data_IF_737578948424
#
_entry.id   IF_737578948424
#
_cell.length_a   1.000
_cell.length_b   1.000
_cell.length_c   1.000
_cell.angle_alpha   90.00
_cell.angle_beta   90.00
_cell.angle_gamma   90.00
#
_symmetry.space_group_name_H-M   'P 1'
#
loop_
_entity.id
_entity.type
_entity.pdbx_description
1 polymer ?
#
# COMPACT_ATOMS: atom_id res chain seq x y z
N UNK A 1 -28.03 2.92 -3.07
CA UNK A 1 -26.35 2.77 -3.35
C UNK A 1 -26.47 2.54 -1.42
N UNK A 2 -25.49 0.94 -1.14
CA UNK A 2 -24.53 0.90 -0.31
C UNK A 2 -23.71 1.24 -0.41
N UNK A 3 -22.93 1.83 0.56
CA UNK A 3 -21.62 2.55 0.71
C UNK A 3 -20.73 2.47 2.31
N UNK A 4 -19.25 2.20 1.76
CA UNK A 4 -18.84 1.64 3.27
C UNK A 4 -17.81 2.57 3.03
N UNK A 5 -17.08 3.03 4.54
CA UNK A 5 -16.04 4.00 4.59
C UNK A 5 -14.49 2.66 4.15
N UNK A 6 -13.37 3.88 3.88
CA UNK A 6 -12.23 3.30 3.88
C UNK A 6 -11.68 3.48 5.04
N UNK A 7 -11.58 2.68 5.76
CA UNK A 7 -10.62 3.13 7.19
C UNK A 7 -8.84 3.36 6.82
N UNK A 8 -8.53 4.20 7.91
CA UNK A 8 -6.90 4.73 7.35
C UNK A 8 -5.84 3.43 7.72
N UNK A 9 -6.25 2.25 8.24
CA UNK A 9 -5.16 1.02 8.00
C UNK A 9 -5.98 -0.44 7.08
N UNK A 10 -6.74 0.13 6.05
CA UNK A 10 -7.47 -0.73 5.70
C UNK A 10 -6.94 -0.62 4.52
N UNK A 11 -6.20 -2.62 4.32
CA UNK A 11 -5.71 -3.24 2.84
C UNK A 11 -6.38 -3.42 2.05
N UNK A 12 -5.63 -3.93 0.78
CA UNK A 12 -6.50 -4.77 -0.39
C UNK A 12 -7.36 -5.63 0.01
N UNK A 13 -6.84 -6.49 0.80
CA UNK A 13 -7.37 -7.66 1.49
C UNK A 13 -8.64 -7.62 2.09
N UNK A 14 -8.45 -6.44 3.26
CA UNK A 14 -9.47 -6.33 4.20
C UNK A 14 -11.12 -5.48 4.06
N UNK A 15 -10.38 -4.75 2.46
CA UNK A 15 -11.57 -4.11 2.24
C UNK A 15 -12.54 -4.74 1.36
N UNK A 16 -11.33 -5.95 0.26
CA UNK A 16 -12.35 -7.36 -0.31
C UNK A 16 -13.13 -8.26 0.83
N UNK A 17 -12.92 -8.33 1.69
CA UNK A 17 -13.61 -9.04 2.64
C UNK A 17 -14.89 -8.35 3.00
N UNK A 18 -14.54 -7.33 3.23
CA UNK A 18 -15.77 -6.47 4.11
C UNK A 18 -16.93 -6.32 2.49
N UNK A 19 -16.63 -6.26 1.54
CA UNK A 19 -17.46 -5.76 0.14
C UNK A 19 -17.60 -7.47 0.22
N UNK A 20 -17.01 -8.38 0.24
CA UNK A 20 -17.63 -9.56 -0.27
C UNK A 20 -18.93 -9.81 1.01
N UNK A 21 -18.88 -9.63 2.09
CA UNK A 21 -19.54 -10.06 2.91
C UNK A 21 -21.10 -8.76 3.11
N UNK A 22 -20.58 -7.73 2.35
CA UNK A 22 -21.72 -7.12 2.44
C UNK A 22 -22.61 -6.93 0.58
N UNK A 23 -22.17 -7.26 -0.72
CA UNK A 23 -21.94 -7.84 -1.60
C UNK A 23 -23.50 -8.89 -1.63
N UNK A 24 -23.54 -10.09 -0.31
CA UNK A 24 -24.55 -11.16 -0.52
C UNK A 24 -25.76 -10.19 -0.35
N UNK A 25 -25.79 -9.26 0.89
CA UNK A 25 -27.35 -8.59 0.66
C UNK A 25 -27.51 -7.80 -0.49
N UNK A 26 -26.81 -7.11 -1.03
CA UNK A 26 -26.93 -6.12 -1.91
C UNK A 26 -27.94 -7.22 -3.17
N UNK A 27 -26.94 -8.52 -3.26
CA UNK A 27 -27.57 -8.81 -4.03
C UNK A 27 -28.35 -9.73 -4.00
N UNK A 28 -29.30 -9.79 -3.05
CA UNK A 28 -30.36 -10.49 -2.66
C UNK A 28 -31.23 -9.37 -2.84
N UNK A 29 -31.68 -8.30 -2.02
CA UNK A 29 -32.03 -7.32 -2.45
C UNK A 29 -32.76 -6.87 -4.14
N UNK A 30 -31.36 -6.93 -4.47
CA UNK A 30 -31.31 -6.31 -6.07
C UNK A 30 -32.26 -7.55 -6.62
N UNK A 31 -32.03 -8.89 -6.17
CA UNK A 31 -32.89 -10.31 -6.78
C UNK A 31 -34.28 -10.22 -6.80
N UNK A 32 -35.16 -9.79 -5.55
CA UNK A 32 -36.03 -9.18 -4.88
C UNK A 32 -36.72 -8.56 -5.85
N UNK A 33 -36.21 -6.96 -6.09
CA UNK A 33 -36.71 -5.93 -6.93
C UNK A 33 -36.62 -6.49 -8.18
N UNK A 34 -35.53 -7.38 -8.83
CA UNK A 34 -35.79 -7.76 -10.54
C UNK A 34 -37.09 -8.75 -10.37
N UNK A 35 -37.39 -9.82 -9.45
CA UNK A 35 -38.45 -10.72 -9.46
C UNK A 35 -39.79 -9.91 -9.50
N UNK A 36 -40.03 -8.70 -8.59
CA UNK A 36 -41.13 -8.15 -8.54
C UNK A 36 -41.52 -6.90 -9.35
N UNK A 37 -40.48 -7.07 -10.29
CA UNK A 37 -40.76 -5.83 -11.48
C UNK A 37 -40.14 -4.70 -11.20
N UNK A 38 -39.69 -4.39 -10.37
CA UNK A 38 -39.53 -3.33 -9.47
C UNK A 38 -37.92 -2.20 -9.21
N UNK A 39 -37.20 -3.11 -10.15
CA UNK A 39 -35.90 -2.37 -9.86
C UNK A 39 -35.48 -1.36 -10.57
N UNK A 40 -35.01 -0.48 -9.98
CA UNK A 40 -35.26 1.15 -10.54
C UNK A 40 -33.40 0.86 -11.29
N UNK A 41 -34.01 1.56 -12.08
CA UNK A 41 -32.89 2.04 -13.70
C UNK A 41 -32.31 3.07 -13.25
N UNK A 42 -30.98 3.54 -12.97
CA UNK A 42 -30.37 5.04 -12.81
C UNK A 42 -29.28 4.79 -14.29
N UNK A 43 -29.50 5.76 -15.00
CA UNK A 43 -28.24 5.79 -15.98
C UNK A 43 -27.06 6.03 -15.26
N UNK A 44 -25.54 6.05 -15.98
CA UNK A 44 -24.47 6.14 -15.78
C UNK A 44 -23.97 7.69 -16.72
N UNK A 45 -23.56 8.35 -15.12
CA UNK A 45 -22.96 9.63 -15.57
C UNK A 45 -21.35 9.26 -16.47
N UNK A 46 -21.39 9.89 -17.65
CA UNK A 46 -20.53 9.42 -18.75
C UNK A 46 -19.09 10.02 -18.10
N UNK A 47 -19.59 11.42 -17.50
CA UNK A 47 -18.15 12.93 -16.99
C UNK A 47 -17.71 11.67 -15.60
N UNK A 48 -18.28 11.19 -14.62
CA UNK A 48 -17.96 10.47 -13.61
C UNK A 48 -17.29 9.30 -13.96
N UNK A 49 -17.26 8.55 -14.42
CA UNK A 49 -16.54 7.25 -15.39
C UNK A 49 -15.03 7.27 -15.16
N UNK A 50 -14.90 6.52 -14.57
CA UNK A 50 -13.12 6.19 -14.25
C UNK A 50 -12.76 4.53 -14.48
N UNK A 51 -11.29 4.18 -15.35
CA UNK A 51 -11.58 3.39 -15.63
C UNK A 51 -10.11 2.58 -14.95
N UNK A 52 -10.38 1.74 -14.18
CA UNK A 52 -8.97 0.48 -12.88
C UNK A 52 -8.33 -0.28 -13.93
N UNK A 53 -7.13 -0.80 -14.79
CA UNK A 53 -6.96 -1.62 -15.27
C UNK A 53 -6.56 -2.67 -14.04
N UNK A 54 -6.55 -3.66 -14.64
CA UNK A 54 -5.78 -5.12 -13.99
C UNK A 54 -4.38 -4.70 -13.43
N UNK A 55 -4.11 -5.18 -11.72
CA UNK A 55 -2.36 -4.95 -11.53
C UNK A 55 -2.24 -6.16 -12.07
N UNK A 56 -0.51 -5.62 -12.26
CA UNK A 56 0.56 -6.60 -12.47
C UNK A 56 1.10 -6.53 -11.59
N UNK A 57 2.30 -7.53 -11.51
CA UNK A 57 3.63 -7.47 -10.23
C UNK A 57 4.54 -6.21 -10.60
N UNK A 58 5.03 -5.32 -11.08
CA UNK A 58 5.26 -4.39 -11.98
C UNK A 58 4.66 -3.10 -11.30
N UNK A 59 3.41 -3.14 -10.73
CA UNK A 59 2.44 -2.05 -10.13
C UNK A 59 3.49 -2.27 -8.45
N UNK A 60 3.69 -2.85 -8.31
CA UNK A 60 3.97 -3.64 -6.67
C UNK A 60 5.47 -3.11 -6.70
N UNK A 61 6.26 -2.45 -7.22
CA UNK A 61 7.68 -2.02 -7.80
C UNK A 61 7.02 -0.45 -6.98
N UNK A 62 7.82 0.11 -5.75
CA UNK A 62 8.03 1.20 -5.59
C UNK A 62 8.35 2.45 -5.88
N UNK A 63 7.89 3.01 -6.33
CA UNK A 63 8.68 4.36 -6.89
C UNK A 63 8.77 5.48 -6.32
N UNK A 64 9.55 6.15 -5.56
CA UNK A 64 10.44 6.25 -4.35
C UNK A 64 10.10 7.82 -4.83
N UNK A 65 10.30 8.51 -5.61
CA UNK A 65 9.92 10.32 -6.46
C UNK A 65 8.24 10.46 -5.84
N UNK A 66 8.07 9.44 -5.88
CA UNK A 66 6.41 9.64 -5.29
C UNK A 66 6.40 10.23 -3.88
N UNK A 67 5.39 10.91 -3.45
CA UNK A 67 5.00 11.23 -2.24
C UNK A 67 4.51 10.18 -1.46
N UNK A 68 5.16 10.37 0.03
CA UNK A 68 5.26 9.28 1.04
C UNK A 68 3.97 9.05 1.04
N UNK A 69 2.75 9.79 1.36
CA UNK A 69 1.27 9.33 1.17
C UNK A 69 0.64 8.51 0.26
N UNK A 70 1.17 8.56 -1.07
CA UNK A 70 0.85 8.28 -1.97
C UNK A 70 1.66 6.55 -2.40
N UNK A 71 3.08 6.28 -1.63
CA UNK A 71 3.45 5.02 -1.58
C UNK A 71 2.79 4.13 -0.19
N UNK A 72 2.65 5.19 1.09
CA UNK A 72 1.86 4.34 2.42
C UNK A 72 0.49 3.46 1.35
N UNK A 73 -0.47 4.34 0.81
CA UNK A 73 -2.22 3.90 0.15
C UNK A 73 -1.49 2.89 -0.76
N UNK A 74 -0.36 3.11 -1.45
CA UNK A 74 0.43 1.85 -2.29
C UNK A 74 0.74 0.27 -1.25
N UNK A 75 1.00 0.75 -0.56
CA UNK A 75 1.66 -0.48 0.52
C UNK A 75 0.58 -1.16 0.60
N UNK A 76 -0.48 -0.21 1.42
CA UNK A 76 -2.07 -0.75 1.66
C UNK A 76 -3.15 -1.47 0.65
N UNK A 77 -3.19 -0.73 -0.54
CA UNK A 77 -3.77 -1.52 -1.75
C UNK A 77 -3.38 -2.27 -1.89
N UNK A 78 -1.83 -2.69 -1.94
CA UNK A 78 -1.16 -3.68 -3.25
C UNK A 78 -0.97 -4.64 -2.32
N UNK A 79 -1.42 -4.98 -0.70
CA UNK A 79 -1.49 -6.31 0.27
C UNK A 79 -3.14 -6.95 0.03
N UNK A 80 -3.05 -8.12 -0.26
CA UNK A 80 -1.44 -9.04 -0.40
C UNK A 80 -1.49 -9.20 -1.54
N UNK A 81 -1.64 -8.71 -2.49
CA UNK A 81 -1.01 -8.87 -4.14
C UNK A 81 -1.54 -7.76 -5.04
N UNK A 82 0.14 -6.91 -5.51
CA UNK A 82 1.06 -7.75 -5.81
C UNK A 82 1.83 -7.91 -5.05
N UNK A 83 1.62 -7.09 -3.84
CA UNK A 83 2.59 -7.00 -2.37
C UNK A 83 3.75 -5.72 -2.91
N UNK A 84 3.92 -5.00 -2.11
CA UNK A 84 5.01 -3.72 -2.80
C UNK A 84 6.48 -4.17 -2.46
N UNK A 85 7.35 -3.70 -3.32
CA UNK A 85 8.75 -4.12 -2.86
C UNK A 85 9.51 -3.29 -3.50
N UNK A 86 11.23 -3.13 -3.40
CA UNK A 86 11.99 -2.39 -3.67
C UNK A 86 13.46 -2.80 -4.13
N UNK A 87 14.37 -2.25 -4.49
CA UNK A 87 15.44 -3.22 -4.41
C UNK A 87 16.12 -2.48 -3.24
N UNK A 88 17.28 -2.68 -2.81
CA UNK A 88 17.78 -2.52 -1.63
C UNK A 88 19.64 -2.76 -1.67
N UNK A 89 20.42 -1.38 -1.60
CA UNK A 89 22.19 -1.64 -1.78
C UNK A 89 22.27 -1.74 -0.10
N UNK A 90 22.64 -2.97 0.41
CA UNK A 90 22.87 -3.31 1.94
C UNK A 90 24.54 -3.95 1.40
N UNK A 91 25.15 -3.77 2.44
CA UNK A 91 26.82 -4.71 2.20
C UNK A 91 27.52 -4.75 0.50
N UNK A 92 26.85 -3.52 -0.11
CA UNK A 92 27.64 -3.59 -1.71
C UNK A 92 27.02 -4.30 -2.78
N UNK A 93 25.53 -5.10 -2.29
CA UNK A 93 24.79 -6.06 -2.96
C UNK A 93 23.49 -5.40 -2.71
N UNK A 94 23.14 -5.57 -4.25
CA UNK A 94 21.66 -5.33 -4.59
C UNK A 94 20.49 -6.23 -4.10
N UNK A 95 19.44 -6.29 -2.96
CA UNK A 95 18.59 -7.48 -2.86
C UNK A 95 17.25 -6.65 -3.02
N UNK A 96 16.44 -7.89 -3.57
CA UNK A 96 15.03 -7.40 -3.51
C UNK A 96 14.48 -7.02 -1.67
N UNK A 97 14.17 -6.36 -1.23
CA UNK A 97 13.06 -6.01 -0.29
C UNK A 97 11.14 -5.81 -0.53
N UNK A 98 10.43 -6.52 0.33
CA UNK A 98 9.35 -6.34 -0.18
C UNK A 98 9.23 -5.32 1.09
N UNK A 99 7.69 -5.04 1.61
CA UNK A 99 7.71 -3.86 2.36
C UNK A 99 5.81 -4.18 1.97
N UNK A 100 5.77 -4.10 3.65
CA UNK A 100 3.92 -3.81 3.92
C UNK A 100 3.39 -3.35 5.14
N UNK A 101 2.27 -3.26 4.62
CA UNK A 101 1.83 -2.44 5.91
C UNK A 101 1.77 -3.07 7.59
N UNK A 102 2.05 -2.17 8.60
CA UNK A 102 1.43 -0.67 8.29
C UNK A 102 3.03 -0.12 7.73
N UNK A 103 3.24 0.71 6.71
CA UNK A 103 3.68 1.68 7.09
C UNK A 103 3.22 3.30 7.39
N UNK A 104 4.06 4.57 7.98
CA UNK A 104 3.87 5.58 8.47
C UNK A 104 4.05 6.93 7.60
N UNK A 105 3.37 7.62 7.12
CA UNK A 105 3.75 8.61 6.78
C UNK A 105 4.43 9.70 7.75
N UNK A 106 5.75 10.35 7.59
CA UNK A 106 6.21 10.96 8.52
C UNK A 106 6.91 12.75 7.90
N UNK A 107 6.36 13.32 8.51
CA UNK A 107 6.21 14.83 7.97
C UNK A 107 8.04 15.25 7.73
N UNK A 108 8.37 16.19 7.17
CA UNK A 108 10.10 16.81 7.18
C UNK A 108 10.15 16.97 8.66
N UNK A 109 10.97 16.77 9.31
CA UNK A 109 11.64 17.62 10.63
C UNK A 109 12.73 18.13 10.30
N UNK A 110 12.96 19.27 11.20
CA UNK A 110 14.29 19.99 11.06
C UNK A 110 15.49 19.52 10.83
N UNK A 111 15.56 18.10 10.94
CA UNK A 111 16.54 17.43 10.23
C UNK A 111 17.02 17.37 8.60
N UNK A 112 16.51 18.05 8.23
CA UNK A 112 16.20 17.97 6.40
C UNK A 112 15.67 17.30 5.35
N UNK A 113 15.45 17.71 4.35
CA UNK A 113 14.73 16.68 3.64
C UNK A 113 15.30 15.79 3.15
N UNK A 114 14.89 14.38 3.52
CA UNK A 114 15.45 13.17 2.93
C UNK A 114 15.53 12.40 1.40
N UNK A 115 16.31 12.52 0.62
CA UNK A 115 16.06 12.43 -1.03
C UNK A 115 15.44 11.30 -1.14
N UNK A 116 14.83 11.34 -2.76
CA UNK A 116 13.90 10.02 -3.08
C UNK A 116 14.71 8.71 -2.84
N UNK A 117 14.55 7.58 -2.15
CA UNK A 117 14.99 6.73 -1.93
C UNK A 117 16.43 6.40 -1.24
N UNK A 118 16.66 7.55 -0.28
CA UNK A 118 17.68 7.30 0.58
C UNK A 118 17.22 6.80 2.21
N UNK A 119 17.84 5.78 2.80
CA UNK A 119 17.79 5.20 4.01
C UNK A 119 18.14 6.09 5.19
N UNK A 120 17.54 6.41 6.07
CA UNK A 120 17.52 6.88 7.47
C UNK A 120 17.55 6.25 8.37
N UNK A 121 18.31 5.22 9.32
CA UNK A 121 18.23 4.52 10.89
C UNK A 121 18.24 6.01 11.77
N UNK A 122 17.59 6.11 12.72
CA UNK A 122 17.13 6.58 13.97
C UNK A 122 16.61 6.24 14.75
N UNK A 123 16.99 6.33 16.31
CA UNK A 123 16.40 5.70 17.20
C UNK A 123 15.86 4.37 17.28
N UNK A 124 16.61 3.64 16.55
CA UNK A 124 15.86 1.82 15.98
C UNK A 124 15.16 2.47 14.88
N UNK A 125 14.59 3.23 14.20
CA UNK A 125 13.60 3.67 13.63
C UNK A 125 13.80 3.45 11.85
N UNK A 126 13.32 2.87 11.29
CA UNK A 126 14.24 2.73 9.51
C UNK A 126 12.78 3.80 8.28
N UNK A 127 13.55 4.91 8.15
CA UNK A 127 12.72 5.98 7.39
C UNK A 127 13.41 5.84 5.22
N UNK A 128 12.61 6.22 4.85
CA UNK A 128 12.83 5.78 3.44
C UNK A 128 12.53 7.75 2.88
N UNK A 129 13.69 7.97 2.55
CA UNK A 129 12.85 9.41 1.63
C UNK A 129 12.14 9.59 0.13
N UNK A 130 11.07 9.96 0.27
CA UNK A 130 10.10 9.98 -0.68
C UNK A 130 9.96 11.56 -1.93
N UNK A 131 9.79 11.81 -3.01
CA UNK A 131 9.47 12.84 -3.82
C UNK A 131 8.49 14.01 -3.06
N UNK A 132 7.58 13.73 -1.64
CA UNK A 132 7.54 14.43 -0.50
C UNK A 132 7.48 13.56 0.75
N UNK A 133 7.90 14.33 2.15
CA UNK A 133 8.34 13.43 2.54
C UNK A 133 8.60 12.41 3.03
N UNK A 134 8.83 12.00 3.83
CA UNK A 134 9.51 10.22 4.19
C UNK A 134 8.45 9.10 4.94
N UNK A 135 8.99 8.13 4.50
CA UNK A 135 7.90 6.71 4.97
C UNK A 135 8.71 5.89 5.78
N UNK A 136 8.24 5.14 7.11
CA UNK A 136 8.61 4.76 8.17
C UNK A 136 8.55 3.44 7.71
N UNK A 137 9.19 2.54 7.91
CA UNK A 137 9.04 0.96 7.40
C UNK A 137 9.19 0.31 8.70
N UNK A 138 7.49 -0.25 9.15
CA UNK A 138 7.71 -1.18 10.06
C UNK A 138 7.74 -2.61 9.66
N UNK A 139 7.31 -3.23 8.94
CA UNK A 139 7.42 -4.54 8.24
C UNK A 139 8.31 -4.54 6.46
N UNK A 140 9.23 -5.57 6.48
CA UNK A 140 9.56 -5.89 5.48
C UNK A 140 10.20 -7.26 5.52
N UNK A 141 10.32 -7.86 4.27
CA UNK A 141 10.91 -9.24 3.70
C UNK A 141 11.93 -8.84 2.89
N UNK A 142 13.26 -9.25 3.41
CA UNK A 142 14.58 -9.41 2.47
C UNK A 142 13.91 -10.75 1.57
N UNK A 143 15.00 -10.67 0.39
CA UNK A 143 15.11 -12.01 -0.36
C UNK A 143 15.48 -13.08 0.26
N UNK A 144 14.57 -14.24 0.38
CA UNK A 144 14.94 -15.26 0.90
C UNK A 144 14.84 -15.19 2.85
N UNK A 145 14.03 -14.36 3.27
CA UNK A 145 13.71 -14.44 4.27
C UNK A 145 12.17 -14.43 4.25
N UNK A 146 12.10 -14.48 5.59
CA UNK A 146 10.27 -14.15 6.38
C UNK A 146 10.09 -12.97 6.70
N UNK A 147 8.66 -12.65 6.53
CA UNK A 147 8.58 -11.47 6.87
C UNK A 147 8.59 -10.96 8.32
N UNK A 148 9.23 -9.84 8.63
CA UNK A 148 9.95 -9.48 9.72
C UNK A 148 9.64 -7.76 10.45
N UNK A 149 9.50 -7.84 11.67
CA UNK A 149 9.40 -6.02 11.87
C UNK A 149 10.60 -5.64 11.59
N UNK A 150 10.61 -4.41 10.77
CA UNK A 150 11.82 -3.47 10.87
C UNK A 150 13.22 -3.35 11.71
N UNK A 151 12.52 -3.50 13.12
CA UNK A 151 13.53 -3.19 13.88
C UNK A 151 14.38 -4.78 13.83
N UNK A 152 13.72 -5.39 13.75
CA UNK A 152 14.39 -7.13 13.45
C UNK A 152 15.55 -6.75 12.09
N UNK A 153 14.72 -6.54 11.26
CA UNK A 153 15.93 -6.66 10.58
C UNK A 153 17.23 -5.74 10.42
N UNK A 154 17.20 -4.11 11.41
CA UNK A 154 18.27 -3.30 11.93
C UNK A 154 19.27 -4.23 12.66
N UNK A 155 18.84 -5.20 13.65
CA UNK A 155 19.43 -5.50 14.59
C UNK A 155 20.91 -6.34 13.42
N UNK A 156 21.19 -6.65 12.47
CA UNK A 156 21.44 -7.47 12.02
C UNK A 156 22.08 -7.06 10.27
N UNK A 157 21.77 -5.75 10.03
CA UNK A 157 22.07 -5.19 8.77
C UNK A 157 21.72 -3.67 8.76
N UNK A 158 22.81 -2.96 8.25
CA UNK A 158 22.58 -1.41 7.33
C UNK A 158 22.00 -1.72 6.32
N UNK A 159 20.59 -0.94 6.49
CA UNK A 159 19.87 -0.71 5.30
C UNK A 159 20.56 0.42 4.56
N UNK A 160 20.98 0.52 3.18
CA UNK A 160 21.53 1.18 2.21
C UNK A 160 20.10 1.82 0.86
N UNK A 161 20.87 2.85 0.13
CA UNK A 161 19.91 3.45 -0.40
C UNK A 161 18.98 2.11 -1.26
N UNK A 162 17.31 2.84 -1.55
CA UNK A 162 16.80 2.27 -1.97
C UNK A 162 16.38 2.40 -3.50
N UNK A 163 16.36 2.02 -4.30
CA UNK A 163 16.06 1.81 -5.77
C UNK A 163 14.54 1.12 -6.19
#
# INVERSE_FOLDING_TARGET
>A
ARAIPITSDETGGSLHDRLADLAADVLMDTLRCLAAGDAPRVPQDPVLATHVPKLTRDHGRIDWSMSATAIERRIRAYDPWPGTHARMTADGRSIRLKIFPPARVTERDAAGALPPGESLVRDGRWFVGCGDGRIELLRVQPEGARRMEAAEFLRGNTPGRME
#
